data_IF_441743633447
#
_entry.id   IF_441743633447
#
_cell.length_a   1.000
_cell.length_b   1.000
_cell.length_c   1.000
_cell.angle_alpha   90.00
_cell.angle_beta   90.00
_cell.angle_gamma   90.00
#
_symmetry.space_group_name_H-M   'P 1'
#
loop_
_entity.id
_entity.type
_entity.pdbx_description
1 polymer ?
#
# COMPACT_ATOMS: atom_id res chain seq x y z
N UNK A 1 -58.58 42.22 -16.57
CA UNK A 1 -58.84 42.59 -15.28
C UNK A 1 -58.39 41.61 -14.36
N UNK A 2 -58.67 40.96 -14.39
CA UNK A 2 -58.55 39.43 -13.69
C UNK A 2 -56.91 39.09 -13.32
N UNK A 3 -55.64 39.37 -13.72
CA UNK A 3 -54.80 38.64 -13.77
C UNK A 3 -53.76 39.93 -12.59
N UNK A 4 -54.62 41.16 -12.14
CA UNK A 4 -53.61 41.76 -11.19
C UNK A 4 -53.98 41.25 -10.00
N UNK A 5 -54.89 40.58 -9.17
CA UNK A 5 -55.44 40.42 -8.09
C UNK A 5 -55.10 39.09 -7.47
N UNK A 6 -54.60 37.82 -8.92
CA UNK A 6 -53.87 36.71 -8.39
C UNK A 6 -52.36 37.07 -7.72
N UNK A 7 -52.01 37.77 -8.45
CA UNK A 7 -50.37 38.28 -7.64
C UNK A 7 -50.32 38.80 -6.99
N UNK A 8 -51.55 39.78 -6.16
CA UNK A 8 -51.05 40.12 -5.03
C UNK A 8 -51.71 39.05 -3.13
N UNK A 9 -52.73 38.36 -3.85
CA UNK A 9 -52.85 36.92 -2.95
C UNK A 9 -52.19 36.04 -3.02
N UNK A 10 -51.25 36.16 -3.81
CA UNK A 10 -49.73 34.91 -4.06
C UNK A 10 -48.85 35.36 -3.08
N UNK A 11 -48.98 36.82 -3.58
CA UNK A 11 -47.60 37.68 -2.76
C UNK A 11 -47.54 37.52 -1.09
N UNK A 12 -48.78 37.22 -0.46
CA UNK A 12 -49.18 37.30 0.81
C UNK A 12 -49.37 36.23 0.99
N UNK A 13 -49.77 34.88 0.78
CA UNK A 13 -49.70 33.50 0.84
C UNK A 13 -48.00 33.26 1.70
N UNK A 14 -47.43 33.94 0.18
CA UNK A 14 -45.38 33.79 0.80
C UNK A 14 -45.12 34.03 1.70
N UNK A 15 -45.85 35.41 1.91
CA UNK A 15 -45.34 36.29 2.98
C UNK A 15 -45.59 35.48 4.14
N UNK A 16 -47.19 35.05 4.28
CA UNK A 16 -47.49 34.63 5.43
C UNK A 16 -46.65 32.79 5.76
N UNK A 17 -46.43 32.19 4.83
CA UNK A 17 -45.63 30.89 4.95
C UNK A 17 -44.14 31.30 5.46
N UNK A 18 -43.57 32.39 4.82
CA UNK A 18 -42.13 32.66 5.36
C UNK A 18 -42.09 33.21 6.85
N UNK A 19 -43.37 33.67 7.19
CA UNK A 19 -43.36 34.34 8.77
C UNK A 19 -43.47 32.86 9.34
N UNK A 20 -44.18 31.60 9.12
CA UNK A 20 -44.89 30.66 9.96
C UNK A 20 -43.57 29.60 9.61
N UNK A 21 -42.16 29.99 8.70
CA UNK A 21 -41.08 28.54 8.48
C UNK A 21 -40.03 29.32 8.62
N UNK A 22 -40.01 31.06 8.61
CA UNK A 22 -38.59 31.58 8.58
C UNK A 22 -37.63 31.30 10.24
N UNK A 23 -38.10 30.70 10.96
CA UNK A 23 -37.11 30.43 12.14
C UNK A 23 -36.31 28.96 11.54
N UNK A 24 -37.54 28.12 11.43
CA UNK A 24 -36.68 26.42 10.60
C UNK A 24 -35.79 27.05 9.40
N UNK A 25 -35.91 27.73 8.47
CA UNK A 25 -35.23 28.57 7.27
C UNK A 25 -33.68 29.02 7.69
N UNK A 26 -34.11 29.72 8.51
CA UNK A 26 -32.98 30.64 9.40
C UNK A 26 -32.08 29.03 9.84
N UNK A 27 -32.64 28.31 10.76
CA UNK A 27 -32.03 27.31 11.44
C UNK A 27 -31.27 26.62 10.28
N UNK A 28 -31.92 26.34 9.60
CA UNK A 28 -31.45 25.53 7.88
C UNK A 28 -30.54 26.12 7.40
N UNK A 29 -30.11 27.03 6.95
CA UNK A 29 -29.29 28.21 6.52
C UNK A 29 -28.18 27.59 7.82
N UNK A 30 -28.37 28.59 9.00
CA UNK A 30 -27.01 28.10 9.72
C UNK A 30 -26.28 26.76 10.09
N UNK A 31 -27.18 25.89 10.13
CA UNK A 31 -26.65 24.56 10.13
C UNK A 31 -25.86 24.24 9.00
N UNK A 32 -26.62 23.86 7.60
CA UNK A 32 -25.80 24.53 6.33
C UNK A 32 -24.49 25.25 6.55
N UNK A 33 -24.37 26.60 6.54
CA UNK A 33 -23.07 27.13 6.48
C UNK A 33 -22.35 26.77 7.77
N UNK A 34 -23.11 26.31 9.13
CA UNK A 34 -21.52 25.24 10.14
C UNK A 34 -21.36 24.20 9.33
N UNK A 35 -22.05 23.10 9.17
CA UNK A 35 -21.57 22.48 7.99
C UNK A 35 -20.41 22.65 7.25
N UNK A 36 -21.26 23.65 5.84
CA UNK A 36 -19.73 23.73 4.76
C UNK A 36 -18.62 24.07 5.21
N UNK A 37 -18.70 25.76 6.63
CA UNK A 37 -17.32 25.64 6.94
C UNK A 37 -16.39 24.34 8.15
N UNK A 38 -16.86 23.84 8.69
CA UNK A 38 -16.72 22.92 9.41
C UNK A 38 -16.18 21.84 8.71
N UNK A 39 -16.38 21.35 7.36
CA UNK A 39 -16.03 20.50 6.36
C UNK A 39 -14.70 21.32 5.43
N UNK A 40 -14.88 22.30 5.18
CA UNK A 40 -13.51 23.23 4.67
C UNK A 40 -12.64 23.61 5.65
N UNK A 41 -13.22 23.73 7.19
CA UNK A 41 -12.10 24.04 8.05
C UNK A 41 -11.08 22.67 8.02
N UNK A 42 -12.26 21.24 8.37
CA UNK A 42 -11.28 20.03 8.60
C UNK A 42 -10.52 20.11 7.14
N UNK A 43 -10.70 20.02 5.67
CA UNK A 43 -10.08 19.94 4.50
C UNK A 43 -8.83 20.64 4.40
N UNK A 44 -9.23 22.13 4.99
CA UNK A 44 -7.59 22.83 5.31
C UNK A 44 -6.56 22.13 6.08
N UNK A 45 -6.64 21.98 7.03
CA UNK A 45 -6.26 21.21 8.30
C UNK A 45 -5.58 19.95 7.79
N UNK A 46 -6.50 18.95 7.11
CA UNK A 46 -5.82 17.54 6.25
C UNK A 46 -5.22 17.63 5.26
N UNK A 47 -5.09 18.90 4.10
CA UNK A 47 -4.05 19.36 3.69
C UNK A 47 -3.08 19.87 4.17
N UNK A 48 -2.74 20.66 4.85
CA UNK A 48 -1.64 21.41 5.44
C UNK A 48 -0.71 20.36 6.33
N UNK A 49 -1.52 19.23 6.91
CA UNK A 49 -1.08 17.96 7.29
C UNK A 49 0.04 17.26 6.35
N UNK A 50 -0.78 17.18 4.90
CA UNK A 50 0.27 16.29 4.22
C UNK A 50 1.04 17.29 3.52
N UNK A 51 0.71 18.52 3.47
CA UNK A 51 1.94 19.25 3.14
C UNK A 51 3.29 19.26 3.89
N UNK A 52 2.82 19.43 5.18
CA UNK A 52 3.87 19.05 6.30
C UNK A 52 4.89 17.62 6.20
N UNK A 53 3.75 16.73 5.80
CA UNK A 53 4.73 15.47 5.84
C UNK A 53 5.42 15.27 4.69
N UNK A 54 4.85 15.87 3.64
CA UNK A 54 5.61 15.99 2.01
C UNK A 54 7.12 16.70 2.44
N UNK A 55 6.97 17.54 2.79
CA UNK A 55 8.20 18.24 3.44
C UNK A 55 9.29 18.05 3.90
N UNK A 56 9.03 17.33 5.06
CA UNK A 56 9.98 16.26 6.00
C UNK A 56 10.50 15.13 5.02
N UNK A 57 9.46 14.27 3.99
CA UNK A 57 9.90 13.27 3.66
C UNK A 57 11.23 14.33 2.30
N UNK A 58 10.40 14.64 1.79
CA UNK A 58 11.78 15.69 1.08
C UNK A 58 12.68 15.64 1.73
N UNK A 59 13.40 16.68 3.11
CA UNK A 59 14.34 17.01 3.61
C UNK A 59 14.89 15.32 4.01
N UNK A 60 14.37 14.51 4.85
CA UNK A 60 14.89 13.35 4.80
C UNK A 60 15.38 12.55 3.81
N UNK A 61 14.51 12.70 2.58
CA UNK A 61 15.57 12.07 1.11
C UNK A 61 16.66 12.49 0.86
N UNK A 62 16.56 13.73 0.80
CA UNK A 62 17.77 14.48 0.53
C UNK A 62 19.36 14.46 1.33
N UNK A 63 19.12 13.72 2.52
CA UNK A 63 19.30 13.39 3.49
C UNK A 63 20.21 11.91 2.76
N UNK A 64 19.53 10.99 2.85
CA UNK A 64 19.54 9.73 2.29
C UNK A 64 20.31 9.90 1.14
N UNK A 65 19.84 10.64 0.00
CA UNK A 65 20.48 10.91 -0.89
C UNK A 65 22.14 11.19 -1.09
N UNK A 66 22.61 12.48 0.11
CA UNK A 66 23.57 12.30 0.08
C UNK A 66 24.45 11.58 0.93
N UNK A 67 24.40 10.32 1.06
CA UNK A 67 24.68 9.31 2.50
C UNK A 67 24.85 9.85 3.68
N UNK A 68 23.84 10.53 4.17
CA UNK A 68 24.07 11.64 5.45
C UNK A 68 22.90 10.85 6.54
N UNK A 69 23.05 9.38 6.51
CA UNK A 69 21.78 8.68 7.69
C UNK A 69 21.69 9.52 8.40
N UNK A 70 22.42 9.95 9.72
CA UNK A 70 22.06 10.49 10.79
C UNK A 70 21.73 11.67 10.75
N UNK A 71 22.02 13.04 9.65
CA UNK A 71 20.87 13.72 9.95
C UNK A 71 19.46 13.25 9.19
N UNK A 72 19.17 12.19 8.39
CA UNK A 72 17.52 11.80 8.24
C UNK A 72 17.02 11.36 9.11
N UNK A 73 17.28 10.66 10.36
CA UNK A 73 16.54 10.22 11.68
C UNK A 73 16.04 11.09 11.57
N UNK A 74 16.58 12.09 12.16
CA UNK A 74 15.33 13.42 12.79
C UNK A 74 13.91 13.52 11.91
N UNK A 75 14.40 13.36 10.89
CA UNK A 75 13.11 13.65 9.90
C UNK A 75 12.22 12.96 9.90
N UNK A 76 13.12 11.42 9.82
CA UNK A 76 12.05 9.93 9.93
C UNK A 76 11.54 10.42 11.29
N UNK A 77 11.71 10.63 12.33
CA UNK A 77 10.86 10.21 13.42
C UNK A 77 9.77 11.28 13.35
N UNK A 78 10.10 12.55 13.38
CA UNK A 78 8.80 13.57 12.82
C UNK A 78 7.57 12.73 11.88
N UNK A 79 8.05 12.14 11.44
CA UNK A 79 7.23 11.69 10.57
C UNK A 79 6.28 10.64 10.95
N UNK A 80 6.72 9.65 11.95
CA UNK A 80 6.51 8.78 12.44
C UNK A 80 5.15 9.30 13.81
N UNK A 81 6.02 10.18 14.09
CA UNK A 81 5.46 10.86 15.26
C UNK A 81 3.92 11.78 15.06
N UNK A 82 4.45 12.58 13.94
CA UNK A 82 2.99 13.89 13.59
C UNK A 82 2.26 13.41 12.97
N UNK A 83 2.55 12.74 11.61
CA UNK A 83 2.22 11.56 10.15
C UNK A 83 1.77 10.35 10.44
N UNK A 84 1.55 9.97 11.56
CA UNK A 84 1.74 8.23 11.13
C UNK A 84 0.87 7.31 10.41
N UNK A 85 -0.13 7.86 9.72
CA UNK A 85 -1.15 7.25 8.29
C UNK A 85 -0.17 8.39 7.59
N UNK A 86 0.40 9.08 7.26
CA UNK A 86 0.64 9.76 6.14
C UNK A 86 1.01 8.31 5.22
N UNK A 87 0.47 8.68 3.94
CA UNK A 87 1.69 7.80 2.75
C UNK A 87 3.21 8.07 2.20
N UNK A 88 3.62 9.92 2.69
CA UNK A 88 5.04 9.89 3.01
C UNK A 88 6.07 9.14 4.43
N UNK A 89 5.25 9.02 5.34
CA UNK A 89 5.80 8.09 6.40
C UNK A 89 5.89 7.15 5.71
N UNK A 90 4.86 6.14 5.32
CA UNK A 90 5.18 4.82 4.64
C UNK A 90 5.77 4.81 3.87
N UNK A 91 6.20 5.72 2.51
CA UNK A 91 7.34 5.59 1.39
C UNK A 91 8.48 5.77 2.80
N UNK A 92 8.54 6.59 3.86
CA UNK A 92 10.01 7.24 4.31
C UNK A 92 10.06 5.56 5.33
N UNK A 93 9.72 5.01 5.78
CA UNK A 93 9.89 3.81 6.49
C UNK A 93 10.35 2.57 5.23
N UNK A 94 10.01 2.71 4.29
CA UNK A 94 10.71 1.91 3.17
C UNK A 94 11.85 2.00 2.94
N UNK A 95 11.80 3.73 2.49
CA UNK A 95 13.11 4.15 2.09
C UNK A 95 14.15 4.24 3.23
N UNK A 96 13.90 4.33 4.49
CA UNK A 96 14.97 3.98 5.65
C UNK A 96 15.53 2.76 5.71
N UNK A 97 14.62 1.73 5.54
CA UNK A 97 14.77 0.27 5.39
C UNK A 97 15.86 -0.10 4.20
N UNK A 98 15.51 0.36 3.50
CA UNK A 98 16.33 0.26 1.99
C UNK A 98 17.86 0.89 2.45
N UNK A 99 18.06 1.82 2.85
CA UNK A 99 19.14 2.46 3.24
C UNK A 99 19.78 2.07 4.79
N UNK A 100 19.03 1.22 5.39
CA UNK A 100 19.86 0.53 6.76
C UNK A 100 20.43 -0.61 6.13
N UNK A 101 19.27 -1.29 5.11
CA UNK A 101 19.85 -2.51 4.62
C UNK A 101 21.41 -2.26 3.82
N UNK A 102 21.34 -0.99 3.04
CA UNK A 102 22.37 -0.79 2.49
C UNK A 102 23.85 -0.74 3.02
N UNK A 103 23.40 -0.38 4.30
CA UNK A 103 24.61 0.32 5.67
C UNK A 103 24.92 -0.90 6.22
N UNK A 104 24.17 -2.24 5.77
CA UNK A 104 24.40 -3.56 6.58
C UNK A 104 23.66 -3.35 7.96
N UNK A 105 22.95 -2.56 8.39
CA UNK A 105 22.17 -2.27 9.55
C UNK A 105 20.91 -3.03 9.55
N UNK A 106 21.02 -4.46 8.94
CA UNK A 106 19.45 -5.23 9.02
C UNK A 106 18.64 -5.08 10.56
N UNK A 107 19.14 -4.61 11.31
CA UNK A 107 17.95 -4.67 12.78
C UNK A 107 16.86 -3.74 12.64
N UNK A 108 17.65 -2.19 12.42
CA UNK A 108 17.17 -0.86 12.10
C UNK A 108 16.23 -0.91 10.78
N UNK A 109 17.03 -1.89 9.93
CA UNK A 109 15.78 -2.08 8.72
C UNK A 109 14.76 -2.74 8.87
N UNK A 110 14.74 -4.26 9.79
CA UNK A 110 13.27 -4.51 10.55
C UNK A 110 12.53 -3.47 11.41
N UNK A 111 13.17 -3.34 12.05
CA UNK A 111 12.54 -1.87 12.50
C UNK A 111 11.42 -0.90 12.02
N UNK A 112 11.98 -0.61 10.70
CA UNK A 112 11.32 0.52 9.52
C UNK A 112 10.38 -0.43 8.92
N UNK A 113 10.68 -1.79 8.68
CA UNK A 113 9.46 -2.51 8.11
C UNK A 113 9.07 -2.93 8.84
N UNK A 114 8.85 -3.22 10.19
CA UNK A 114 7.78 -3.38 11.26
C UNK A 114 6.72 -2.36 11.48
N UNK A 115 7.41 -0.95 11.70
CA UNK A 115 6.59 0.12 11.02
C UNK A 115 5.97 0.36 9.97
N UNK A 116 6.18 0.35 8.92
CA UNK A 116 5.34 -0.03 7.64
C UNK A 116 4.79 -0.75 7.74
N UNK A 117 4.81 -2.04 8.35
CA UNK A 117 3.74 -3.05 8.14
C UNK A 117 2.73 -2.74 8.78
N UNK A 118 2.71 -2.36 10.16
CA UNK A 118 1.84 -1.95 11.20
C UNK A 118 1.26 -0.14 11.17
N UNK A 119 1.70 0.36 9.88
CA UNK A 119 0.84 1.79 10.30
C UNK A 119 0.76 2.08 8.61
N UNK A 120 1.30 1.86 7.72
CA UNK A 120 1.53 2.03 6.66
C UNK A 120 0.01 2.27 5.63
N UNK A 121 0.12 3.46 4.47
CA UNK A 121 -1.36 4.13 4.17
C UNK A 121 -0.64 3.96 2.42
N UNK A 122 -0.83 3.66 1.54
CA UNK A 122 -2.54 2.43 1.30
C UNK A 122 -2.25 1.25 1.62
N UNK A 123 -3.18 0.22 2.47
CA UNK A 123 -3.01 -1.04 2.26
C UNK A 123 -2.24 -2.05 1.68
N UNK A 124 -2.06 -2.05 0.49
CA UNK A 124 -0.78 -2.89 -0.10
C UNK A 124 0.38 -2.84 0.20
N UNK A 125 0.40 -1.26 1.14
CA UNK A 125 2.07 -1.10 1.14
C UNK A 125 2.86 -1.75 2.76
N UNK A 126 1.41 -2.05 3.20
CA UNK A 126 1.66 -2.84 4.52
C UNK A 126 2.20 -4.47 3.92
N UNK A 127 1.56 -4.66 2.89
CA UNK A 127 1.64 -6.66 2.73
C UNK A 127 2.88 -6.25 1.59
N UNK A 128 3.64 -5.23 0.92
CA UNK A 128 4.98 -5.36 0.90
C UNK A 128 6.23 -4.89 1.74
N UNK A 129 5.44 -4.32 3.03
CA UNK A 129 6.40 -3.94 4.17
C UNK A 129 6.79 -5.44 4.98
N UNK A 130 5.56 -6.37 5.19
CA UNK A 130 5.36 -7.57 5.41
C UNK A 130 6.57 -8.35 4.97
N UNK A 131 6.32 -8.62 3.53
CA UNK A 131 7.32 -9.33 2.53
C UNK A 131 8.55 -8.98 2.58
N UNK A 132 8.96 -7.98 2.76
CA UNK A 132 10.31 -7.34 2.77
C UNK A 132 10.92 -7.86 3.73
N UNK A 133 9.89 -7.42 5.31
CA UNK A 133 9.90 -7.97 6.60
C UNK A 133 10.40 -9.76 7.04
N UNK A 134 10.13 -10.59 6.16
CA UNK A 134 10.34 -11.60 5.71
C UNK A 134 11.12 -12.00 5.24
N UNK A 135 11.83 -11.56 4.01
CA UNK A 135 12.89 -11.47 3.99
C UNK A 135 14.06 -10.78 4.41
N UNK A 136 14.16 -10.14 5.38
CA UNK A 136 14.85 -9.76 6.75
C UNK A 136 15.36 -10.60 7.35
N UNK A 137 14.05 -10.92 7.98
CA UNK A 137 14.32 -12.37 8.98
C UNK A 137 15.13 -13.57 8.30
N UNK A 138 14.87 -13.76 7.20
CA UNK A 138 15.61 -14.92 6.52
C UNK A 138 17.17 -14.79 6.23
N UNK A 139 17.09 -13.57 6.12
CA UNK A 139 18.81 -13.07 6.04
C UNK A 139 19.63 -13.13 7.26
N UNK A 140 18.87 -12.87 8.10
CA UNK A 140 19.30 -12.90 10.10
C UNK A 140 19.24 -14.91 10.26
N UNK A 141 18.93 -15.50 9.62
CA UNK A 141 19.04 -17.04 9.46
C UNK A 141 18.02 -17.82 10.17
N UNK A 142 16.61 -16.30 10.53
CA UNK A 142 15.29 -17.10 11.37
C UNK A 142 14.13 -17.59 10.54
N UNK A 143 14.32 -18.19 9.80
CA UNK A 143 13.48 -18.82 9.21
C UNK A 143 11.98 -18.90 9.41
N UNK A 144 11.81 -19.02 10.93
CA UNK A 144 10.37 -19.29 11.79
C UNK A 144 10.26 -17.95 11.60
N UNK A 145 10.59 -17.15 12.36
CA UNK A 145 10.20 -15.63 12.22
C UNK A 145 9.76 -15.42 10.88
N UNK A 146 10.28 -15.83 9.97
CA UNK A 146 10.04 -15.35 8.63
C UNK A 146 8.94 -16.14 7.81
N UNK A 147 8.75 -17.09 8.35
CA UNK A 147 7.32 -17.75 7.85
C UNK A 147 6.34 -17.59 8.69
N UNK A 148 6.53 -17.02 10.14
CA UNK A 148 5.40 -16.93 10.92
C UNK A 148 4.34 -15.39 10.00
N UNK A 149 5.63 -14.20 9.48
CA UNK A 149 5.16 -13.51 8.75
C UNK A 149 4.01 -13.55 7.73
N UNK A 150 4.75 -14.55 6.75
CA UNK A 150 3.77 -15.15 5.68
C UNK A 150 2.62 -15.72 6.10
N UNK A 151 2.59 -16.25 7.37
CA UNK A 151 1.26 -17.34 7.78
C UNK A 151 -0.01 -15.96 8.48
N UNK A 152 0.94 -14.88 8.70
CA UNK A 152 -0.44 -13.59 9.41
C UNK A 152 -0.70 -12.90 8.27
N UNK A 153 -0.31 -13.24 7.40
CA UNK A 153 -0.77 -12.28 6.23
C UNK A 153 -2.33 -12.47 5.76
N UNK A 154 -3.41 -11.39 6.04
CA UNK A 154 -4.38 -11.29 5.69
C UNK A 154 -4.79 -11.63 3.89
N UNK A 155 -4.10 -11.18 3.35
CA UNK A 155 -4.48 -11.30 2.03
C UNK A 155 -3.01 -11.38 1.04
N UNK A 156 -3.24 -12.09 0.33
CA UNK A 156 -1.81 -12.29 -0.71
C UNK A 156 -2.65 -11.59 -2.22
N UNK A 157 -3.53 -11.06 -2.18
CA UNK A 157 -4.01 -10.97 -3.65
C UNK A 157 -3.22 -9.72 -4.49
N UNK A 158 -2.88 -10.49 -5.47
CA UNK A 158 -1.62 -9.32 -6.46
C UNK A 158 -0.69 -9.22 -5.52
N UNK A 159 -0.05 -10.13 -4.87
CA UNK A 159 1.13 -10.33 -4.26
C UNK A 159 1.49 -11.93 -4.54
N UNK A 160 0.84 -12.91 -4.99
CA UNK A 160 1.04 -14.63 -4.48
C UNK A 160 2.13 -15.18 -5.46
N UNK A 161 2.68 -14.14 -6.38
CA UNK A 161 4.07 -14.58 -7.18
C UNK A 161 5.13 -14.31 -6.26
N UNK A 162 4.96 -13.13 -5.11
CA UNK A 162 5.85 -12.48 -4.52
C UNK A 162 5.89 -13.64 -2.74
N UNK A 163 4.99 -14.05 -2.50
CA UNK A 163 4.58 -14.58 -1.77
C UNK A 163 5.25 -16.33 -1.90
N UNK A 164 4.83 -16.93 -2.82
CA UNK A 164 5.55 -18.06 -3.38
C UNK A 164 6.88 -18.21 -3.64
N UNK A 165 7.67 -17.15 -4.00
CA UNK A 165 8.99 -17.32 -4.06
C UNK A 165 9.64 -16.82 -2.68
N UNK A 166 9.11 -16.17 -1.61
CA UNK A 166 9.88 -16.00 -0.16
C UNK A 166 9.38 -17.78 0.31
N UNK A 167 8.25 -18.18 0.42
CA UNK A 167 8.25 -19.32 0.66
C UNK A 167 8.99 -20.54 0.27
N UNK A 168 9.78 -20.45 -1.12
CA UNK A 168 10.19 -21.63 -1.58
C UNK A 168 11.64 -20.88 -0.74
N UNK A 169 11.94 -19.60 -0.65
CA UNK A 169 13.50 -19.08 0.04
C UNK A 169 13.41 -19.67 1.46
N UNK A 170 11.95 -19.63 2.06
CA UNK A 170 12.22 -20.60 3.69
C UNK A 170 12.57 -22.24 3.39
N UNK A 171 11.72 -22.47 2.83
CA UNK A 171 11.72 -24.10 2.70
C UNK A 171 13.22 -24.38 2.11
N UNK A 172 13.91 -23.58 1.40
CA UNK A 172 15.35 -23.93 1.06
C UNK A 172 15.86 -23.88 2.39
N UNK A 173 16.03 -22.23 2.94
CA UNK A 173 16.31 -22.37 4.21
C UNK A 173 16.77 -23.37 5.20
N UNK A 174 15.34 -24.03 5.42
CA UNK A 174 15.19 -25.24 6.24
C UNK A 174 15.72 -26.60 5.85
N UNK A 175 15.95 -26.16 5.09
CA UNK A 175 16.47 -27.87 3.71
C UNK A 175 15.35 -28.65 3.05
N UNK A 176 13.86 -27.75 2.84
CA UNK A 176 12.90 -28.45 2.47
C UNK A 176 12.67 -28.65 1.13
N UNK A 177 14.29 -28.94 0.12
CA UNK A 177 14.03 -28.95 -1.28
C UNK A 177 13.04 -29.11 -1.82
N UNK A 178 12.32 -30.16 -1.58
CA UNK A 178 10.91 -30.19 -2.79
C UNK A 178 9.69 -29.83 -2.65
N UNK A 179 9.99 -28.74 -1.57
CA UNK A 179 8.89 -28.13 -0.94
C UNK A 179 9.42 -26.31 -1.55
N UNK A 180 10.61 -25.87 -1.90
CA UNK A 180 11.52 -25.12 -2.52
C UNK A 180 10.83 -24.73 -3.71
N UNK A 181 11.16 -26.07 -4.18
CA UNK A 181 10.65 -26.08 -5.82
C UNK A 181 9.18 -26.10 -5.95
N UNK A 182 8.41 -26.71 -5.32
CA UNK A 182 7.43 -26.28 -5.29
C UNK A 182 6.66 -25.16 -4.96
N UNK A 183 6.88 -24.31 -4.43
CA UNK A 183 6.86 -23.14 -4.26
C UNK A 183 7.64 -21.88 -5.13
N UNK A 184 8.57 -22.09 -5.61
CA UNK A 184 9.13 -21.58 -6.57
C UNK A 184 8.21 -21.50 -8.17
N UNK A 185 7.72 -23.18 -8.27
CA UNK A 185 6.88 -23.09 -9.56
C UNK A 185 5.48 -22.36 -8.98
N UNK A 186 4.90 -22.55 -8.04
CA UNK A 186 3.62 -21.52 -8.15
C UNK A 186 4.06 -20.64 -8.32
N UNK A 187 5.35 -19.93 -7.77
CA UNK A 187 5.50 -18.47 -7.85
C UNK A 187 5.66 -17.99 -9.39
N UNK A 188 6.06 -18.97 -10.19
CA UNK A 188 6.31 -18.61 -11.73
C UNK A 188 4.98 -18.88 -12.06
N UNK A 189 4.00 -19.40 -11.76
CA UNK A 189 2.39 -19.88 -12.67
C UNK A 189 1.51 -18.75 -11.78
N UNK A 190 2.08 -17.80 -11.54
CA UNK A 190 1.21 -16.80 -10.71
C UNK A 190 2.12 -15.81 -11.67
N UNK A 191 3.09 -15.45 -11.90
CA UNK A 191 3.79 -14.41 -12.47
C UNK A 191 3.15 -14.47 -13.74
N UNK A 192 2.27 -13.25 -14.23
CA UNK A 192 2.22 -12.53 -16.03
C UNK A 192 3.83 -12.61 -16.71
N UNK A 193 3.10 -13.02 -18.15
CA UNK A 193 3.93 -13.24 -19.08
C UNK A 193 4.75 -11.94 -19.08
N UNK A 194 6.38 -12.23 -19.32
CA UNK A 194 7.07 -10.74 -19.55
C UNK A 194 7.18 -9.95 -18.29
N UNK A 195 7.21 -10.18 -16.99
CA UNK A 195 7.47 -9.72 -15.60
C UNK A 195 8.81 -10.25 -15.29
N UNK A 196 9.88 -9.47 -15.51
CA UNK A 196 11.14 -9.69 -15.35
C UNK A 196 11.83 -10.55 -13.87
N UNK A 197 10.87 -10.76 -13.30
CA UNK A 197 10.98 -11.95 -12.24
C UNK A 197 11.13 -13.20 -12.83
N UNK A 198 10.72 -13.54 -14.33
CA UNK A 198 10.38 -14.74 -14.16
C UNK A 198 11.73 -15.48 -14.34
N UNK A 199 12.78 -14.98 -15.62
CA UNK A 199 14.30 -15.12 -15.35
C UNK A 199 14.80 -15.96 -14.19
N UNK A 200 14.46 -15.35 -13.10
CA UNK A 200 15.42 -15.40 -11.50
C UNK A 200 14.62 -16.45 -11.12
N UNK A 201 13.58 -16.81 -10.92
CA UNK A 201 12.72 -18.10 -10.96
C UNK A 201 13.12 -18.82 -11.19
N UNK A 202 13.73 -19.13 -12.75
CA UNK A 202 14.20 -20.11 -13.57
C UNK A 202 15.48 -20.02 -12.96
N UNK A 203 16.61 -19.30 -12.77
CA UNK A 203 17.64 -19.78 -12.57
C UNK A 203 17.32 -20.32 -11.13
N UNK A 204 16.58 -19.90 -9.62
CA UNK A 204 16.32 -20.72 -8.81
C UNK A 204 15.87 -22.13 -9.17
N UNK A 205 15.12 -22.73 -9.75
CA UNK A 205 14.58 -24.09 -10.22
C UNK A 205 15.75 -24.59 -10.75
N UNK A 206 16.34 -24.21 -11.57
CA UNK A 206 17.44 -24.83 -12.47
C UNK A 206 18.83 -25.67 -11.15
N UNK A 207 18.91 -24.48 -10.37
CA UNK A 207 19.83 -24.50 -9.44
C UNK A 207 19.39 -25.44 -8.81
N UNK A 208 18.13 -26.05 -8.31
CA UNK A 208 18.35 -27.17 -8.07
C UNK A 208 17.78 -28.36 -8.03
N UNK A 209 17.93 -28.45 -9.49
CA UNK A 209 18.07 -29.29 -10.50
C UNK A 209 16.62 -29.57 -10.99
N UNK A 210 15.50 -28.80 -10.95
CA UNK A 210 14.09 -28.83 -11.26
C UNK A 210 14.05 -28.33 -13.06
N UNK A 211 13.90 -29.42 -13.44
CA UNK A 211 13.78 -28.95 -15.19
C UNK A 211 12.34 -28.16 -15.29
N UNK A 212 12.53 -26.59 -16.26
CA UNK A 212 11.08 -26.12 -16.09
C UNK A 212 10.01 -26.73 -17.05
N UNK A 213 9.13 -26.89 -16.25
CA UNK A 213 7.74 -27.89 -17.14
C UNK A 213 7.19 -26.28 -17.27
N UNK A 214 8.08 -26.08 -19.01
CA UNK A 214 6.86 -24.89 -19.58
C UNK A 214 5.67 -25.63 -19.54
N UNK A 215 4.78 -24.86 -19.43
CA UNK A 215 3.23 -25.16 -19.99
C UNK A 215 2.86 -25.54 -21.30
N UNK A 216 2.68 -26.88 -21.50
CA UNK A 216 2.55 -27.42 -22.64
C UNK A 216 1.28 -26.39 -23.25
N UNK A 217 1.57 -25.60 -24.38
CA UNK A 217 0.60 -24.93 -25.31
C UNK A 217 -0.33 -26.76 -25.57
N UNK A 218 -1.68 -26.98 -24.81
CA UNK A 218 -2.45 -27.70 -25.49
C UNK A 218 -3.53 -26.87 -26.85
N UNK A 219 -2.47 -26.60 -27.68
CA UNK A 219 -2.99 -26.19 -29.14
C UNK A 219 -2.14 -26.49 -29.90
N UNK A 220 -1.82 -27.59 -30.71
CA UNK A 220 -1.15 -27.54 -31.92
C UNK A 220 -1.50 -29.28 -32.40
N UNK A 221 -2.99 -29.76 -32.12
CA UNK A 221 -3.10 -30.78 -32.70
C UNK A 221 -4.55 -31.01 -33.14
N UNK A 222 -5.24 -30.15 -34.11
CA UNK A 222 -5.95 -30.43 -35.54
C UNK A 222 -5.91 -29.59 -36.29
N UNK A 223 -5.76 -30.29 -37.56
CA UNK A 223 -6.10 -30.05 -38.67
C UNK A 223 -5.00 -30.48 -39.92
N UNK A 224 -4.66 -31.84 -39.79
CA UNK A 224 -3.98 -32.30 -41.16
C UNK A 224 -4.67 -33.92 -41.27
N UNK A 225 -5.73 -33.60 -42.16
CA UNK A 225 -6.00 -34.42 -42.54
C UNK A 225 -7.62 -34.49 -43.66
N UNK A 226 -6.90 -34.45 -45.02
CA UNK A 226 -7.69 -35.39 -45.85
C UNK A 226 -8.38 -34.48 -46.68
N UNK A 227 -8.72 -34.24 -47.86
CA UNK A 227 -8.51 -34.33 -49.43
C UNK A 227 -8.83 -33.97 -50.48
#
# INVERSE_FOLDING_TARGET
MADLYDTHEQGERVKSWLRENGSAIIMGLVLAFGLMFGFKQWQAWETSKHQQASAEYQVMVSFIDADNMDAAVPNYEVLKSEYPKSAYTSMASMMMAKARLQAGQTDLAATALTHAMNNAQPEPVKVIARERLARVRLSQGDADAAWKLLEETPSEVGFEAQFADIRGDIHLAKGETELAIASYQASLDALDEGVGSREYLVIKLEALGAGIVEGTDADSETGGGEM
#
